data_IF_583232535069
#
_entry.id   IF_583232535069
#
_cell.length_a   1.000
_cell.length_b   1.000
_cell.length_c   1.000
_cell.angle_alpha   90.00
_cell.angle_beta   90.00
_cell.angle_gamma   90.00
#
_symmetry.space_group_name_H-M   'P 1'
#
loop_
_entity.id
_entity.type
_entity.pdbx_description
1 polymer ?
#
# COMPACT_ATOMS: atom_id res chain seq x y z
N UNK A 1 7.10 20.08 -18.81
CA UNK A 1 7.82 20.71 -20.08
C UNK A 1 9.44 20.55 -19.93
N UNK A 2 9.79 21.52 -19.34
CA UNK A 2 11.26 21.73 -19.72
C UNK A 2 12.09 20.81 -18.16
N UNK A 3 11.51 21.40 -17.00
CA UNK A 3 11.78 20.75 -15.75
C UNK A 3 11.81 19.18 -15.62
N UNK A 4 10.71 18.36 -16.34
CA UNK A 4 10.39 17.04 -16.25
C UNK A 4 11.58 16.60 -16.99
N UNK A 5 12.40 17.23 -18.45
CA UNK A 5 12.86 16.89 -19.67
C UNK A 5 14.28 16.60 -18.56
N UNK A 6 14.47 17.92 -17.92
CA UNK A 6 16.60 18.17 -16.91
C UNK A 6 16.04 17.09 -16.38
N UNK A 7 14.91 16.66 -15.43
CA UNK A 7 15.17 15.70 -14.26
C UNK A 7 15.03 14.33 -14.58
N UNK A 8 14.44 14.21 -16.04
CA UNK A 8 14.94 12.80 -16.72
C UNK A 8 16.08 12.14 -16.99
N UNK A 9 16.90 13.46 -17.31
CA UNK A 9 18.35 13.27 -17.80
C UNK A 9 18.88 13.40 -16.83
N UNK A 10 18.89 13.70 -15.45
CA UNK A 10 19.61 13.67 -14.89
C UNK A 10 19.25 11.93 -14.06
N UNK A 11 18.23 11.50 -13.81
CA UNK A 11 18.19 10.14 -13.62
C UNK A 11 18.76 9.29 -14.52
N UNK A 12 18.89 9.37 -15.85
CA UNK A 12 19.32 8.69 -16.38
C UNK A 12 20.87 8.49 -16.89
N UNK A 13 21.89 10.00 -16.66
CA UNK A 13 22.96 10.24 -16.20
C UNK A 13 23.30 9.43 -15.24
N UNK A 14 22.74 9.49 -14.12
CA UNK A 14 22.94 8.84 -12.60
C UNK A 14 22.96 7.01 -13.03
N UNK A 15 22.28 6.72 -13.42
CA UNK A 15 21.96 5.31 -14.15
C UNK A 15 22.78 4.53 -14.84
N UNK A 16 23.47 5.43 -15.96
CA UNK A 16 24.46 5.55 -16.35
C UNK A 16 25.64 5.29 -15.73
N UNK A 17 26.14 6.39 -14.47
CA UNK A 17 27.56 6.19 -14.22
C UNK A 17 27.38 5.14 -13.20
N UNK A 18 25.90 4.74 -12.59
CA UNK A 18 26.13 3.45 -11.11
C UNK A 18 26.19 2.24 -12.64
N UNK A 19 26.10 2.21 -13.83
CA UNK A 19 26.22 1.30 -14.10
C UNK A 19 27.54 0.99 -14.69
N UNK A 20 28.06 2.26 -15.37
CA UNK A 20 29.59 1.77 -15.60
C UNK A 20 30.41 1.44 -14.29
N UNK A 21 30.43 2.42 -12.97
CA UNK A 21 31.29 1.26 -11.73
C UNK A 21 30.82 0.35 -11.78
N UNK A 22 29.73 -0.16 -12.07
CA UNK A 22 29.27 -1.34 -11.65
C UNK A 22 30.29 -2.37 -12.65
N UNK A 23 30.05 -2.36 -13.87
CA UNK A 23 31.00 -3.05 -15.05
C UNK A 23 32.86 -2.70 -14.52
N UNK A 24 33.11 -1.55 -14.40
CA UNK A 24 34.42 -1.51 -13.69
C UNK A 24 35.04 -2.23 -12.63
N UNK A 25 33.96 -2.56 -11.49
CA UNK A 25 34.45 -3.82 -10.71
C UNK A 25 34.24 -4.69 -10.84
N UNK A 26 33.76 -5.51 -12.41
CA UNK A 26 33.99 -6.75 -12.51
C UNK A 26 35.07 -6.81 -13.81
N UNK A 27 36.22 -7.38 -12.61
CA UNK A 27 37.64 -7.45 -13.31
C UNK A 27 37.23 -8.73 -14.42
N UNK A 28 38.01 -8.65 -15.55
CA UNK A 28 37.48 -9.80 -16.73
C UNK A 28 38.03 -11.50 -16.13
N UNK A 29 38.47 -11.58 -15.03
CA UNK A 29 38.46 -13.03 -14.56
C UNK A 29 37.11 -13.45 -13.68
N UNK A 30 36.24 -12.61 -13.59
CA UNK A 30 34.64 -12.81 -12.95
C UNK A 30 33.88 -13.57 -13.78
N UNK A 31 33.89 -14.22 -14.82
CA UNK A 31 33.50 -15.08 -15.53
C UNK A 31 32.22 -16.13 -15.09
N UNK A 32 32.67 -16.66 -14.02
CA UNK A 32 32.13 -17.21 -12.52
C UNK A 32 31.08 -16.41 -11.61
N UNK A 33 31.12 -14.83 -12.77
CA UNK A 33 29.76 -14.00 -11.82
C UNK A 33 28.52 -13.74 -12.49
N UNK A 34 28.52 -14.36 -13.89
CA UNK A 34 27.09 -13.96 -14.13
C UNK A 34 25.88 -14.17 -13.51
N UNK A 35 25.95 -15.32 -12.68
CA UNK A 35 25.07 -16.19 -12.45
C UNK A 35 24.42 -15.30 -11.01
N UNK A 36 25.79 -14.33 -10.47
CA UNK A 36 25.15 -13.74 -8.96
C UNK A 36 25.08 -12.01 -9.82
N UNK A 37 25.33 -11.89 -10.98
CA UNK A 37 25.17 -10.79 -11.45
C UNK A 37 23.42 -10.92 -12.05
N UNK A 38 23.22 -11.92 -12.54
CA UNK A 38 21.57 -12.12 -13.19
C UNK A 38 20.71 -12.10 -12.19
N UNK A 39 21.61 -12.80 -10.74
CA UNK A 39 20.77 -12.86 -9.59
C UNK A 39 20.58 -11.25 -8.94
N UNK A 40 21.27 -10.51 -9.03
CA UNK A 40 21.25 -9.58 -8.39
C UNK A 40 20.42 -8.64 -9.42
N UNK A 41 20.87 -8.31 -10.57
CA UNK A 41 20.09 -7.92 -11.86
C UNK A 41 18.45 -8.35 -11.47
N UNK A 42 17.84 -8.78 -11.62
CA UNK A 42 16.90 -10.08 -11.45
C UNK A 42 16.51 -9.72 -9.80
N UNK A 43 16.83 -9.44 -9.10
CA UNK A 43 16.14 -8.96 -7.58
C UNK A 43 16.01 -7.39 -7.64
N UNK A 44 17.24 -7.02 -8.29
CA UNK A 44 16.56 -5.49 -8.34
C UNK A 44 15.17 -4.77 -9.32
N UNK A 45 15.62 -5.71 -10.17
CA UNK A 45 14.43 -5.73 -11.68
C UNK A 45 12.92 -5.72 -11.29
N UNK A 46 12.81 -6.89 -10.26
CA UNK A 46 11.61 -7.66 -9.42
C UNK A 46 11.82 -6.14 -8.46
N UNK A 47 12.66 -5.69 -7.85
CA UNK A 47 12.11 -4.48 -6.86
C UNK A 47 11.63 -3.47 -7.09
N UNK A 48 12.26 -2.90 -8.79
CA UNK A 48 11.51 -2.11 -9.76
C UNK A 48 10.91 -2.38 -10.10
N UNK A 49 9.88 -3.50 -10.36
CA UNK A 49 8.75 -4.06 -11.35
C UNK A 49 7.47 -4.14 -10.17
N UNK A 50 8.17 -4.55 -8.70
CA UNK A 50 7.12 -4.89 -8.13
C UNK A 50 5.86 -3.87 -7.48
N UNK A 51 4.78 -4.26 -7.52
CA UNK A 51 3.23 -3.38 -7.48
C UNK A 51 2.76 -3.85 -5.71
N UNK A 52 2.55 -2.53 -5.03
CA UNK A 52 2.37 -2.96 -3.70
C UNK A 52 0.88 -2.44 -3.88
N UNK A 53 0.07 -3.43 -3.15
CA UNK A 53 -1.28 -3.52 -3.39
C UNK A 53 -1.04 -3.54 -1.85
N UNK A 54 -2.09 -2.35 -0.72
CA UNK A 54 -2.49 -2.41 0.13
C UNK A 54 -3.97 -3.08 0.57
N UNK A 55 -4.03 -4.14 1.53
CA UNK A 55 -5.41 -4.30 1.85
C UNK A 55 -6.02 -3.97 3.12
N UNK A 56 -6.86 -3.23 3.04
CA UNK A 56 -7.67 -3.00 4.59
C UNK A 56 -8.64 -3.77 4.65
N UNK A 57 -8.50 -4.81 5.43
CA UNK A 57 -9.49 -6.11 5.96
C UNK A 57 -10.52 -5.75 7.20
N UNK A 58 -11.95 -5.17 7.09
CA UNK A 58 -13.04 -5.67 8.17
C UNK A 58 -13.52 -6.45 8.46
N UNK A 59 -13.43 -6.77 10.07
CA UNK A 59 -13.79 -7.27 10.62
C UNK A 59 -15.53 -7.48 11.29
N UNK A 60 -16.48 -7.86 11.41
CA UNK A 60 -17.53 -7.53 11.51
C UNK A 60 -17.59 -7.05 12.88
N UNK A 61 -18.47 -6.13 13.70
CA UNK A 61 -18.73 -5.88 14.56
C UNK A 61 -19.42 -6.67 15.62
N UNK A 62 -20.74 -7.63 15.31
CA UNK A 62 -21.23 -8.43 16.16
C UNK A 62 -20.64 -9.67 17.23
N UNK A 63 -21.16 -9.88 17.99
CA UNK A 63 -20.26 -11.22 18.61
C UNK A 63 -20.17 -12.60 17.48
N UNK A 64 -19.05 -13.13 17.96
CA UNK A 64 -18.30 -14.08 17.15
C UNK A 64 -18.24 -14.01 15.49
N UNK A 65 -17.36 -12.53 15.74
CA UNK A 65 -16.99 -12.09 14.27
C UNK A 65 -15.87 -12.38 13.95
N UNK A 66 -14.76 -12.63 14.85
CA UNK A 66 -13.72 -12.58 15.09
C UNK A 66 -12.74 -14.53 14.77
N UNK A 67 -12.08 -14.22 14.66
CA UNK A 67 -11.48 -15.21 13.89
C UNK A 67 -9.64 -15.75 14.90
N UNK A 68 -9.71 -16.78 14.50
CA UNK A 68 -7.82 -17.04 15.03
C UNK A 68 -7.70 -18.10 14.28
N UNK A 69 -8.04 -17.79 13.02
CA UNK A 69 -7.77 -18.61 11.70
C UNK A 69 -6.88 -18.01 10.89
N UNK A 70 -5.58 -19.20 10.54
CA UNK A 70 -5.09 -18.72 9.11
C UNK A 70 -6.16 -18.25 8.09
N UNK A 71 -5.85 -16.87 7.30
CA UNK A 71 -6.54 -16.53 6.13
C UNK A 71 -5.60 -15.95 4.80
N UNK A 72 -5.80 -16.62 4.10
CA UNK A 72 -5.33 -16.21 2.62
C UNK A 72 -6.04 -15.40 1.72
N UNK A 73 -5.25 -14.75 1.35
CA UNK A 73 -6.08 -13.91 0.01
C UNK A 73 -5.17 -13.49 -1.50
N UNK A 74 -5.96 -14.40 -2.28
CA UNK A 74 -5.69 -13.69 -4.10
C UNK A 74 -6.40 -12.74 -4.52
N UNK A 75 -5.79 -11.49 -5.00
CA UNK A 75 -5.78 -11.05 -6.18
C UNK A 75 -5.93 -11.22 -7.43
N UNK A 76 -7.31 -10.88 -8.40
CA UNK A 76 -7.00 -10.99 -9.64
C UNK A 76 -7.84 -10.02 -10.30
N UNK A 77 -6.97 -9.64 -11.41
CA UNK A 77 -6.91 -8.20 -12.38
C UNK A 77 -7.39 -8.88 -13.63
N UNK A 78 -7.27 -7.39 -14.59
CA UNK A 78 -7.41 -8.22 -16.29
C UNK A 78 -5.67 -8.64 -16.72
N UNK A 79 -4.33 -7.94 -15.73
CA UNK A 79 -3.32 -7.91 -15.85
C UNK A 79 -2.87 -9.29 -15.45
N UNK A 80 -3.44 -10.38 -14.44
CA UNK A 80 -3.10 -11.21 -14.10
C UNK A 80 -4.00 -11.85 -12.75
N UNK A 81 -3.28 -12.34 -11.93
CA UNK A 81 -3.08 -12.70 -10.62
C UNK A 81 -2.13 -12.53 -9.83
N UNK A 82 -2.35 -12.81 -8.29
CA UNK A 82 -1.13 -12.38 -7.57
C UNK A 82 -0.86 -13.92 -7.21
N UNK A 83 -0.32 -14.46 -6.22
CA UNK A 83 -0.06 -15.56 -5.62
C UNK A 83 -0.69 -15.43 -4.29
N UNK A 84 -1.12 -16.75 -3.75
CA UNK A 84 -1.86 -17.25 -2.63
C UNK A 84 -0.95 -16.95 -1.46
N UNK A 85 -1.47 -15.49 -0.73
CA UNK A 85 -0.63 -15.03 0.44
C UNK A 85 -1.15 -15.21 1.93
N UNK A 86 -0.29 -15.56 2.50
CA UNK A 86 -0.89 -15.68 3.90
C UNK A 86 -1.46 -13.96 4.64
N UNK A 87 -2.11 -14.00 4.83
CA UNK A 87 -2.66 -12.50 5.32
C UNK A 87 -2.29 -12.47 6.54
N UNK A 88 -3.05 -13.31 7.30
CA UNK A 88 -3.23 -13.67 8.95
C UNK A 88 -2.42 -14.90 9.36
N UNK A 89 -1.73 -14.57 10.43
CA UNK A 89 -1.08 -15.97 11.35
C UNK A 89 -1.32 -15.73 12.68
N UNK A 90 -2.52 -16.47 13.13
CA UNK A 90 -2.40 -16.37 14.34
C UNK A 90 -1.28 -16.31 15.25
N UNK A 91 -0.39 -17.16 14.98
CA UNK A 91 0.64 -17.39 15.93
C UNK A 91 1.67 -16.11 15.91
N UNK A 92 1.71 -15.30 15.37
CA UNK A 92 2.21 -14.09 15.03
C UNK A 92 1.37 -12.76 15.62
N UNK A 93 2.18 -12.33 16.52
CA UNK A 93 1.96 -11.06 17.61
C UNK A 93 1.37 -9.92 17.07
N UNK A 94 1.20 -9.48 15.59
CA UNK A 94 0.71 -8.40 15.37
C UNK A 94 -0.40 -8.29 14.32
N UNK A 95 -0.79 -9.19 13.98
CA UNK A 95 -2.64 -9.34 13.17
C UNK A 95 -3.77 -10.12 13.32
N UNK A 96 -3.95 -9.99 14.95
CA UNK A 96 -5.57 -10.78 14.84
C UNK A 96 -7.07 -9.67 14.25
N UNK A 97 -7.30 -10.58 14.06
CA UNK A 97 -8.63 -10.72 12.99
C UNK A 97 -9.60 -10.10 14.35
N UNK A 98 -9.54 -9.85 15.20
CA UNK A 98 -10.75 -9.46 16.04
C UNK A 98 -12.23 -8.64 15.93
N UNK A 99 -12.80 -8.71 16.30
CA UNK A 99 -14.53 -8.39 16.75
C UNK A 99 -13.98 -6.64 16.00
N UNK A 100 -14.69 -6.43 15.13
CA UNK A 100 -14.98 -5.01 15.27
C UNK A 100 -13.23 -4.38 14.50
N UNK A 101 -12.44 -4.92 14.19
CA UNK A 101 -10.70 -4.99 13.94
C UNK A 101 -10.88 -4.39 12.50
N UNK A 102 -9.85 -3.33 12.34
CA UNK A 102 -9.83 -2.85 11.07
C UNK A 102 -7.98 -2.98 10.59
N UNK A 103 -7.55 -4.00 9.97
CA UNK A 103 -6.18 -4.20 9.66
C UNK A 103 -5.52 -4.09 8.06
N UNK A 104 -4.53 -3.82 8.28
CA UNK A 104 -4.03 -3.05 6.72
C UNK A 104 -2.67 -4.10 6.59
N UNK A 105 -2.68 -4.95 4.87
CA UNK A 105 -1.62 -5.63 5.03
C UNK A 105 -1.16 -5.06 3.31
N UNK A 106 0.30 -4.80 3.46
CA UNK A 106 1.12 -5.18 2.02
C UNK A 106 1.14 -6.08 1.37
N UNK A 107 0.50 -6.33 0.29
CA UNK A 107 0.54 -7.07 -0.54
C UNK A 107 1.72 -7.07 -1.95
N UNK A 108 2.91 -7.67 -2.66
CA UNK A 108 3.47 -7.21 -3.08
C UNK A 108 3.59 -7.75 -3.76
N UNK A 109 3.48 -7.82 -5.05
CA UNK A 109 3.85 -8.90 -6.48
C UNK A 109 4.82 -8.16 -7.38
N UNK A 110 5.07 -8.98 -8.30
CA UNK A 110 5.90 -8.61 -9.03
C UNK A 110 5.33 -8.04 -10.46
N UNK A 111 3.99 -8.04 -10.86
CA UNK A 111 3.64 -7.61 -11.87
C UNK A 111 2.43 -6.94 -11.96
N UNK A 112 2.17 -5.79 -12.58
CA UNK A 112 0.62 -4.74 -12.63
C UNK A 112 -0.57 -5.76 -12.76
N UNK A 113 -1.40 -5.96 -11.29
CA UNK A 113 -2.80 -6.63 -11.91
C UNK A 113 -3.95 -5.66 -12.54
N UNK A 114 -3.50 -4.45 -13.14
CA UNK A 114 -4.39 -3.72 -13.65
C UNK A 114 -5.58 -3.40 -12.95
N UNK A 115 -7.12 -3.53 -13.50
CA UNK A 115 -8.05 -3.38 -13.27
C UNK A 115 -8.41 -4.53 -12.09
N UNK A 116 -8.53 -4.30 -11.24
CA UNK A 116 -9.24 -5.44 -9.99
C UNK A 116 -10.46 -6.01 -10.23
N UNK A 117 -10.37 -7.10 -10.76
CA UNK A 117 -11.93 -7.91 -10.74
C UNK A 117 -12.42 -8.67 -9.31
N UNK A 118 -11.96 -9.36 -8.96
CA UNK A 118 -12.02 -10.35 -7.86
C UNK A 118 -10.63 -10.77 -7.10
N UNK A 119 -11.48 -10.42 -5.36
CA UNK A 119 -10.57 -11.24 -4.45
C UNK A 119 -11.25 -12.44 -3.88
N UNK A 120 -9.86 -13.16 -3.55
CA UNK A 120 -10.20 -14.82 -3.34
C UNK A 120 -9.50 -15.08 -1.92
N UNK A 121 -10.32 -15.31 -1.30
CA UNK A 121 -10.39 -15.47 0.76
C UNK A 121 -10.24 -16.93 0.96
N UNK A 122 -9.23 -17.23 1.41
CA UNK A 122 -9.55 -18.69 2.10
C UNK A 122 -9.33 -18.91 3.75
N UNK A 123 -9.83 -19.88 4.05
CA UNK A 123 -9.50 -19.80 5.83
C UNK A 123 -9.09 -21.54 5.94
N UNK A 124 -8.24 -21.36 7.16
CA UNK A 124 -7.34 -22.43 7.08
C UNK A 124 -7.47 -23.48 8.54
N UNK A 125 -8.46 -22.78 8.89
CA UNK A 125 -9.18 -24.04 10.18
C UNK A 125 -9.87 -24.60 9.79
N UNK A 126 -10.40 -25.86 10.18
CA UNK A 126 -11.74 -26.84 10.39
C UNK A 126 -12.23 -26.38 11.52
N UNK A 127 -13.75 -26.87 11.47
CA UNK A 127 -14.44 -26.70 12.90
C UNK A 127 -15.69 -26.14 13.15
N UNK A 128 -16.31 -26.17 14.19
CA UNK A 128 -17.95 -25.49 14.38
C UNK A 128 -17.96 -24.05 14.14
N UNK A 129 -16.49 -23.49 15.15
CA UNK A 129 -15.90 -22.63 15.59
C UNK A 129 -15.04 -21.62 14.45
N UNK A 130 -14.58 -22.21 13.60
CA UNK A 130 -13.89 -22.18 12.25
C UNK A 130 -15.11 -20.95 11.60
N UNK A 131 -15.18 -20.12 11.75
CA UNK A 131 -16.19 -18.90 11.50
C UNK A 131 -15.56 -17.27 11.49
N UNK A 132 -15.57 -16.45 10.60
CA UNK A 132 -15.34 -15.00 10.57
C UNK A 132 -16.16 -14.56 9.62
N UNK A 133 -16.64 -13.06 10.45
CA UNK A 133 -17.35 -12.30 9.92
C UNK A 133 -16.93 -11.44 8.70
N UNK A 134 -16.26 -11.17 7.17
CA UNK A 134 -16.21 -10.47 6.98
C UNK A 134 -16.66 -9.23 6.53
N UNK A 135 -16.94 -8.45 6.94
CA UNK A 135 -17.52 -6.67 6.31
C UNK A 135 -17.10 -6.48 4.93
N UNK A 136 -15.67 -6.18 4.72
CA UNK A 136 -15.54 -5.57 3.66
C UNK A 136 -13.84 -6.26 3.78
N UNK A 137 -12.91 -5.91 1.78
CA UNK A 137 -11.83 -5.56 1.73
C UNK A 137 -11.36 -4.43 0.64
N UNK A 138 -10.50 -3.13 1.57
CA UNK A 138 -10.79 -2.38 0.53
C UNK A 138 -8.79 -2.56 0.06
N UNK A 139 -8.86 -2.41 -1.13
CA UNK A 139 -7.40 -2.50 -2.03
C UNK A 139 -7.47 -1.61 -2.59
N UNK A 140 -5.93 -1.07 -2.07
CA UNK A 140 -5.23 0.13 -3.24
C UNK A 140 -4.13 -0.01 -3.79
N UNK A 141 -4.10 0.11 -4.47
CA UNK A 141 -2.90 0.28 -5.60
C UNK A 141 -2.05 1.43 -5.44
N UNK A 142 -0.85 0.97 -4.57
CA UNK A 142 0.18 1.86 -4.47
C UNK A 142 0.66 2.91 -5.89
N UNK A 143 1.00 2.39 -6.58
CA UNK A 143 1.37 2.83 -7.91
C UNK A 143 0.34 3.73 -8.55
N UNK A 144 -0.47 3.34 -9.13
CA UNK A 144 -1.81 3.98 -9.74
C UNK A 144 -2.59 4.53 -9.17
N UNK A 145 -2.55 4.73 -7.36
CA UNK A 145 -3.64 5.46 -6.41
C UNK A 145 -5.05 5.02 -6.88
N UNK A 146 -5.43 3.96 -7.61
CA UNK A 146 -6.70 3.12 -7.90
C UNK A 146 -7.34 2.14 -6.17
N UNK A 147 -8.49 2.63 -5.97
CA UNK A 147 -9.13 1.67 -4.68
C UNK A 147 -10.13 1.25 -5.24
N UNK A 148 -10.00 -0.42 -4.78
CA UNK A 148 -11.37 -0.87 -5.42
C UNK A 148 -11.83 -1.50 -3.55
N UNK A 149 -13.03 -1.72 -3.38
CA UNK A 149 -13.87 -2.08 -2.61
C UNK A 149 -14.35 -3.94 -3.03
N UNK A 150 -14.53 -4.84 -1.69
CA UNK A 150 -15.12 -6.01 -1.89
C UNK A 150 -15.91 -6.27 -0.91
N UNK A 151 -17.15 -5.89 -1.15
CA UNK A 151 -18.31 -5.95 -0.09
C UNK A 151 -18.47 -7.02 0.03
N UNK A 152 -18.50 -8.12 1.30
CA UNK A 152 -18.90 -9.70 1.84
C UNK A 152 -19.84 -9.57 2.86
N UNK A 153 -20.07 -9.05 3.77
CA UNK A 153 -21.49 -8.78 4.69
C UNK A 153 -22.04 -10.21 5.36
N UNK A 154 -21.05 -11.31 5.10
CA UNK A 154 -21.55 -12.37 5.61
C UNK A 154 -20.57 -12.97 6.61
N UNK A 155 -20.92 -14.02 7.37
CA UNK A 155 -19.76 -15.11 8.12
C UNK A 155 -19.01 -15.70 6.44
N UNK A 156 -17.89 -16.01 6.92
CA UNK A 156 -17.25 -17.05 6.06
C UNK A 156 -17.06 -18.45 6.38
N UNK A 157 -16.76 -19.52 5.98
CA UNK A 157 -16.33 -20.62 6.74
C UNK A 157 -15.61 -21.41 5.58
N UNK A 158 -14.63 -22.22 6.70
CA UNK A 158 -14.09 -23.28 5.46
C UNK A 158 -15.09 -24.13 4.52
N UNK A 159 -13.99 -24.15 3.46
CA UNK A 159 -14.77 -24.79 2.27
C UNK A 159 -13.56 -25.77 1.62
N UNK A 160 -12.77 -25.99 2.39
CA UNK A 160 -11.57 -26.81 1.83
C UNK A 160 -10.71 -25.57 1.12
N UNK A 161 -10.07 -26.59 -0.09
CA UNK A 161 -9.62 -25.19 -1.18
C UNK A 161 -10.21 -24.35 -1.91
N UNK A 162 -11.24 -24.40 -1.56
CA UNK A 162 -12.27 -23.68 -2.40
C UNK A 162 -12.12 -22.19 -2.08
N UNK A 163 -12.00 -21.13 -2.86
CA UNK A 163 -12.20 -19.76 -2.30
C UNK A 163 -13.37 -18.93 -2.25
N UNK A 164 -13.61 -18.34 -0.92
CA UNK A 164 -14.61 -17.26 -1.46
C UNK A 164 -14.74 -16.31 -2.36
N UNK A 165 -15.42 -15.92 -3.55
CA UNK A 165 -14.60 -15.03 -4.31
C UNK A 165 -15.79 -14.19 -3.92
N UNK A 166 -15.21 -12.69 -4.09
CA UNK A 166 -15.73 -11.40 -3.72
C UNK A 166 -15.30 -10.95 -5.16
N UNK A 167 -16.28 -10.08 -5.73
CA UNK A 167 -16.37 -8.99 -7.18
C UNK A 167 -15.59 -7.68 -6.71
N UNK A 168 -14.92 -7.10 -7.16
CA UNK A 168 -14.55 -5.82 -7.63
C UNK A 168 -15.67 -4.52 -7.74
N UNK A 169 -15.61 -3.84 -6.91
CA UNK A 169 -16.45 -2.52 -7.07
C UNK A 169 -15.41 -1.10 -7.11
N UNK A 170 -14.80 -0.76 -8.25
CA UNK A 170 -13.82 0.05 -8.14
C UNK A 170 -14.47 1.65 -7.31
N UNK A 171 -14.02 2.30 -6.81
CA UNK A 171 -14.02 3.20 -6.20
C UNK A 171 -13.73 4.55 -6.83
N UNK A 172 -14.75 5.58 -6.95
CA UNK A 172 -14.21 7.15 -7.55
C UNK A 172 -12.72 7.53 -6.64
N UNK A 173 -11.87 7.83 -7.12
CA UNK A 173 -11.10 8.60 -6.53
C UNK A 173 -11.69 10.14 -6.11
N UNK A 174 -12.14 10.04 -4.78
CA UNK A 174 -12.79 11.18 -4.32
C UNK A 174 -11.67 11.90 -3.64
N UNK A 175 -11.15 13.02 -4.72
CA UNK A 175 -10.17 14.59 -3.97
C UNK A 175 -10.84 14.86 -3.07
N UNK A 176 -10.93 14.87 -1.59
CA UNK A 176 -11.31 16.03 -1.05
C UNK A 176 -10.57 16.98 -0.09
N UNK A 177 -11.13 18.38 -0.90
CA UNK A 177 -10.33 19.53 -0.25
C UNK A 177 -10.57 19.27 1.52
N UNK A 178 -9.46 19.63 1.53
CA UNK A 178 -9.08 19.91 3.23
C UNK A 178 -8.69 21.16 3.44
N UNK A 179 -9.55 22.14 4.11
CA UNK A 179 -9.27 23.51 4.32
C UNK A 179 -8.64 23.18 6.10
N UNK A 180 -7.20 23.69 6.11
CA UNK A 180 -6.60 23.54 7.19
C UNK A 180 -6.59 25.24 8.03
N UNK A 181 -7.03 25.46 8.92
CA UNK A 181 -7.08 26.96 8.97
C UNK A 181 -5.87 26.82 10.65
N UNK A 182 -4.90 27.82 11.05
CA UNK A 182 -4.19 27.79 12.31
C UNK A 182 -4.58 29.48 12.42
N UNK A 183 -4.26 29.87 14.01
CA UNK A 183 -4.42 30.75 14.78
C UNK A 183 -3.46 30.79 15.52
N UNK A 184 -2.26 31.88 15.31
CA UNK A 184 -1.34 32.42 16.42
C UNK A 184 -2.01 33.96 17.55
N UNK A 185 -1.71 32.97 18.29
CA UNK A 185 -2.43 34.60 19.74
C UNK A 185 -1.05 34.92 19.84
N UNK A 186 -1.45 36.04 20.37
CA UNK A 186 -0.39 37.14 20.53
C UNK A 186 0.48 37.28 21.85
N UNK A 187 0.31 35.90 22.61
CA UNK A 187 1.19 35.76 23.74
C UNK A 187 2.06 34.58 23.72
N UNK A 188 3.27 34.93 23.72
CA UNK A 188 4.39 34.61 24.11
C UNK A 188 5.33 34.32 22.73
N UNK A 189 6.51 35.16 21.98
CA UNK A 189 7.08 34.84 21.51
C UNK A 189 7.29 35.49 19.46
N UNK A 190 8.61 35.02 18.99
CA UNK A 190 8.44 35.86 17.81
C UNK A 190 7.40 34.40 17.20
N UNK A 191 7.05 34.63 16.25
CA UNK A 191 6.40 33.44 15.33
C UNK A 191 7.79 31.99 14.71
N UNK A 192 7.45 31.31 14.79
CA UNK A 192 7.80 30.10 14.28
C UNK A 192 7.80 30.15 12.69
N UNK A 193 9.14 30.14 12.13
CA UNK A 193 9.85 30.25 10.66
C UNK A 193 9.55 29.23 9.90
N UNK A 194 8.90 28.47 10.39
CA UNK A 194 8.40 27.90 9.62
C UNK A 194 6.90 26.32 10.10
N UNK A 195 6.02 26.35 9.57
CA UNK A 195 5.04 25.39 10.37
C UNK A 195 4.63 24.66 9.41
N UNK A 196 4.63 23.36 9.68
CA UNK A 196 4.54 22.10 8.46
C UNK A 196 2.93 21.40 8.96
N UNK A 197 2.29 21.02 8.33
CA UNK A 197 0.65 19.99 8.52
C UNK A 197 1.02 18.83 7.64
N UNK A 198 1.03 17.97 8.65
CA UNK A 198 1.17 16.51 7.66
C UNK A 198 -0.95 15.98 7.72
N UNK A 199 -1.03 16.32 7.02
CA UNK A 199 -2.63 15.30 6.53
C UNK A 199 -2.25 14.15 6.74
N UNK A 200 -3.54 12.70 7.35
CA UNK A 200 -3.18 11.33 7.11
C UNK A 200 -5.05 11.53 6.80
N UNK A 201 -4.97 11.00 5.44
CA UNK A 201 -6.44 10.20 4.87
C UNK A 201 -6.55 8.82 5.55
N UNK A 202 -7.54 8.67 5.27
CA UNK A 202 -8.12 7.07 5.99
C UNK A 202 -7.50 5.98 5.41
N UNK A 203 -7.15 6.60 3.77
CA UNK A 203 -6.64 6.06 2.68
C UNK A 203 -5.32 5.67 2.60
N UNK A 204 -4.33 5.86 3.95
CA UNK A 204 -2.69 5.52 4.03
C UNK A 204 -2.26 6.07 2.76
N UNK A 205 -2.51 7.05 1.81
CA UNK A 205 -1.86 7.84 0.97
C UNK A 205 -0.57 8.62 1.98
N UNK A 206 0.88 8.93 1.69
CA UNK A 206 1.78 9.08 2.10
C UNK A 206 1.09 11.20 2.40
N UNK A 207 1.16 11.44 3.56
CA UNK A 207 0.94 13.05 3.07
C UNK A 207 1.77 13.58 2.90
N UNK A 208 0.85 14.81 2.28
CA UNK A 208 1.70 15.94 1.93
C UNK A 208 2.11 16.82 2.77
N UNK A 209 3.85 17.04 2.57
CA UNK A 209 4.01 18.15 3.93
C UNK A 209 3.72 19.31 3.63
N UNK A 210 2.93 19.94 3.63
CA UNK A 210 2.72 21.28 3.41
C UNK A 210 3.55 22.08 4.65
N UNK A 211 4.51 23.03 3.64
CA UNK A 211 5.11 24.27 4.00
C UNK A 211 4.89 25.18 4.37
N UNK A 212 4.17 26.19 5.28
CA UNK A 212 3.85 27.47 5.41
C UNK A 212 4.61 28.50 5.78
N UNK A 213 4.90 29.48 4.72
CA UNK A 213 5.88 30.59 5.42
C UNK A 213 4.65 31.54 6.20
N UNK A 214 4.99 31.40 8.02
CA UNK A 214 4.59 31.70 8.36
C UNK A 214 4.76 33.75 8.36
N UNK A 215 5.86 33.57 7.55
CA UNK A 215 5.99 35.62 7.41
C UNK A 215 4.89 35.95 6.25
N UNK A 216 4.36 34.87 5.22
CA UNK A 216 3.62 35.31 4.32
C UNK A 216 1.93 35.82 5.06
N UNK A 217 1.95 34.73 5.96
CA UNK A 217 0.07 34.71 6.43
C UNK A 217 -0.17 35.99 6.90
N UNK A 218 0.50 36.47 7.86
CA UNK A 218 1.14 37.55 8.50
C UNK A 218 0.32 39.11 7.89
N UNK A 219 0.64 38.90 7.09
CA UNK A 219 0.03 40.22 5.79
C UNK A 219 -1.12 40.70 5.75
N UNK A 220 -2.57 39.86 5.46
CA UNK A 220 -3.69 39.33 4.87
C UNK A 220 -4.99 39.68 5.97
N UNK A 221 -4.41 39.77 7.10
CA UNK A 221 -5.15 40.11 8.51
C UNK A 221 -5.44 41.39 8.80
N UNK A 222 -4.45 42.35 8.03
CA UNK A 222 -4.36 44.14 8.20
C UNK A 222 -5.22 44.36 7.25
N UNK A 223 -6.39 44.34 7.37
CA UNK A 223 -6.92 45.38 5.92
C UNK A 223 -8.77 45.42 6.45
#
# INVERSE_FOLDING_TARGET
>A
GRLEVTLLQERTSKLQSDLDRFYSLLSADALMGWQEVDRVVKEYLVEERSTVYRVEVRTGAYPDSETDCEVYLQLKGTGGSTERELLFNPSALDASFARGSLRCFDLRTDAELDELLEARVWMGCTGERAAWMLEDLVVWNARTGATYSFPCGRILRHQGNTPVVLSACRLPRESCDYAVSFSVSERAGPPPESLSVRLFGTLGGEGVDVVLDAAAAVREGAG
#
